data_IF_369924191194
#
_entry.id   IF_369924191194
#
_cell.length_a   1.000
_cell.length_b   1.000
_cell.length_c   1.000
_cell.angle_alpha   90.00
_cell.angle_beta   90.00
_cell.angle_gamma   90.00
#
_symmetry.space_group_name_H-M   'P 1'
#
loop_
_entity.id
_entity.type
_entity.pdbx_description
1 polymer ?
#
# COMPACT_ATOMS: atom_id res chain seq x y z
N UNK A 1 -20.83 -17.60 23.42
CA UNK A 1 -21.46 -16.63 22.11
C UNK A 1 -20.87 -15.54 21.67
N UNK A 2 -19.36 -15.73 20.34
CA UNK A 2 -18.60 -14.69 20.08
C UNK A 2 -19.59 -14.38 18.77
N UNK A 3 -19.02 -13.03 18.63
CA UNK A 3 -19.34 -12.18 16.95
C UNK A 3 -19.11 -13.19 15.48
N UNK A 4 -19.83 -13.32 14.97
CA UNK A 4 -19.80 -13.86 13.33
C UNK A 4 -18.30 -13.82 13.35
N UNK A 5 -17.16 -14.90 12.67
CA UNK A 5 -16.13 -14.51 12.39
C UNK A 5 -16.42 -14.11 11.40
N UNK A 6 -16.90 -13.90 10.57
CA UNK A 6 -17.33 -13.23 8.75
C UNK A 6 -17.32 -11.68 9.29
N UNK A 7 -17.91 -10.64 10.36
CA UNK A 7 -18.63 -9.84 10.70
C UNK A 7 -17.00 -9.49 10.91
N UNK A 8 -16.58 -10.01 11.74
CA UNK A 8 -15.14 -9.46 12.89
C UNK A 8 -14.23 -9.05 11.41
N UNK A 9 -14.08 -10.34 10.33
CA UNK A 9 -12.96 -10.26 9.03
C UNK A 9 -13.81 -8.77 8.48
N UNK A 10 -14.73 -8.57 8.26
CA UNK A 10 -15.19 -7.50 7.41
C UNK A 10 -14.92 -5.96 8.27
N UNK A 11 -14.82 -6.16 9.58
CA UNK A 11 -14.77 -4.73 10.01
C UNK A 11 -13.26 -4.71 10.28
N UNK A 12 -12.36 -5.87 10.03
CA UNK A 12 -10.85 -5.62 9.91
C UNK A 12 -10.35 -4.96 8.76
N UNK A 13 -10.87 -5.84 7.80
CA UNK A 13 -10.91 -5.74 6.50
C UNK A 13 -10.82 -4.29 5.72
N UNK A 14 -12.26 -3.70 6.25
CA UNK A 14 -12.78 -2.50 5.63
C UNK A 14 -12.77 -1.50 6.52
N UNK A 15 -12.50 -1.59 7.67
CA UNK A 15 -12.41 -0.56 8.87
C UNK A 15 -10.76 -0.38 9.47
N UNK A 16 -10.13 -1.47 10.03
CA UNK A 16 -9.06 -1.63 10.90
C UNK A 16 -7.75 -0.88 9.72
N UNK A 17 -7.86 -1.98 8.82
CA UNK A 17 -6.79 -2.04 7.59
C UNK A 17 -6.49 -0.84 7.31
N UNK A 18 -7.57 -0.17 6.49
CA UNK A 18 -7.73 1.05 5.94
C UNK A 18 -7.29 2.33 7.01
N UNK A 19 -8.22 2.07 8.11
CA UNK A 19 -7.42 3.36 9.30
C UNK A 19 -5.87 3.07 9.34
N UNK A 20 -5.27 1.70 9.55
CA UNK A 20 -3.51 2.13 9.58
C UNK A 20 -3.03 2.43 8.17
N UNK A 21 -3.45 1.86 6.95
CA UNK A 21 -2.89 1.94 5.82
C UNK A 21 -2.64 3.96 5.94
N UNK A 22 -3.84 4.40 5.84
CA UNK A 22 -4.01 5.72 5.83
C UNK A 22 -3.10 6.74 5.42
N UNK A 23 -1.67 6.55 6.55
CA UNK A 23 -0.57 7.64 6.30
C UNK A 23 0.29 6.79 6.04
N UNK A 24 0.30 5.20 5.20
CA UNK A 24 1.12 4.23 5.44
C UNK A 24 2.68 5.28 4.50
N UNK A 25 2.73 5.64 3.38
CA UNK A 25 3.62 6.27 3.21
C UNK A 25 5.01 7.50 3.69
N UNK A 26 4.21 7.61 4.61
CA UNK A 26 5.13 8.54 5.75
C UNK A 26 5.74 7.65 6.99
N UNK A 27 4.85 6.33 7.41
CA UNK A 27 5.25 5.90 8.56
C UNK A 27 5.75 4.59 7.98
N UNK A 28 5.77 4.14 6.69
CA UNK A 28 6.14 3.09 6.14
C UNK A 28 7.75 2.88 6.77
N UNK A 29 9.08 3.69 6.57
CA UNK A 29 10.13 3.14 7.51
C UNK A 29 10.55 3.32 8.74
N UNK A 30 9.33 3.24 9.68
CA UNK A 30 9.19 2.98 10.68
C UNK A 30 8.72 1.31 11.06
N UNK A 31 8.22 0.79 10.10
CA UNK A 31 7.62 -0.85 10.01
C UNK A 31 8.91 -1.46 10.22
N UNK A 32 10.38 -1.18 9.79
CA UNK A 32 11.42 -1.56 9.94
C UNK A 32 12.13 -1.91 11.84
N UNK A 33 11.66 -0.91 12.33
CA UNK A 33 11.36 -1.18 13.94
C UNK A 33 10.91 -2.21 14.00
N UNK A 34 11.47 -3.24 15.28
CA UNK A 34 10.68 -4.27 15.81
C UNK A 34 9.76 -3.80 16.54
N UNK A 35 10.17 -3.35 17.45
CA UNK A 35 8.91 -2.55 18.48
C UNK A 35 7.53 -2.16 17.75
N UNK A 36 7.41 -1.56 16.30
CA UNK A 36 6.11 -1.34 15.86
C UNK A 36 5.88 -2.66 15.35
N UNK A 37 6.58 -2.99 14.57
CA UNK A 37 6.64 -4.39 13.75
C UNK A 37 5.56 -5.34 15.19
N UNK A 38 6.00 -5.49 16.08
CA UNK A 38 5.39 -6.14 16.82
C UNK A 38 4.08 -5.54 18.02
N UNK A 39 3.68 -4.39 17.36
CA UNK A 39 2.87 -3.58 18.20
C UNK A 39 1.74 -3.76 16.84
N UNK A 40 1.80 -4.09 15.59
CA UNK A 40 1.16 -4.01 14.60
C UNK A 40 0.86 -5.87 14.91
N UNK A 41 1.38 -6.80 14.79
CA UNK A 41 1.14 -8.02 14.94
C UNK A 41 0.44 -8.54 15.72
N UNK A 42 0.77 -7.68 17.62
CA UNK A 42 -0.62 -7.76 18.61
C UNK A 42 -1.72 -7.43 18.14
N UNK A 43 -1.75 -6.66 17.42
CA UNK A 43 -3.18 -5.99 16.85
C UNK A 43 -3.95 -6.90 16.01
N UNK A 44 -3.24 -7.23 15.23
CA UNK A 44 -3.30 -8.44 13.79
C UNK A 44 -4.30 -9.96 15.00
N UNK A 45 -2.86 -10.07 15.71
CA UNK A 45 -3.29 -11.52 16.35
C UNK A 45 -4.62 -11.53 16.97
N UNK A 46 -5.43 -10.01 17.59
CA UNK A 46 -6.54 -9.87 18.76
C UNK A 46 -7.47 -10.67 17.56
N UNK A 47 -7.44 -10.09 16.40
CA UNK A 47 -8.19 -10.28 15.15
C UNK A 47 -8.10 -11.34 14.65
N UNK A 48 -7.03 -12.26 14.36
CA UNK A 48 -6.84 -13.43 13.74
C UNK A 48 -7.47 -14.46 14.95
N UNK A 49 -7.09 -14.39 16.00
CA UNK A 49 -7.99 -15.62 16.78
C UNK A 49 -8.80 -15.71 16.89
N UNK A 50 -9.81 -14.21 16.64
CA UNK A 50 -11.46 -13.98 16.95
C UNK A 50 -11.85 -14.63 15.42
N UNK A 51 -11.25 -14.64 14.67
CA UNK A 51 -11.75 -15.28 12.94
C UNK A 51 -11.73 -16.24 13.32
N UNK A 52 -10.45 -16.98 13.36
CA UNK A 52 -10.40 -18.08 13.53
C UNK A 52 -11.20 -19.65 14.55
N UNK A 53 -11.56 -18.56 15.22
CA UNK A 53 -12.01 -18.87 16.80
C UNK A 53 -11.17 -19.63 17.08
N UNK A 54 -9.61 -19.40 17.19
CA UNK A 54 -8.76 -20.35 17.53
C UNK A 54 -8.27 -19.84 19.72
N UNK A 55 -7.68 -20.95 19.97
CA UNK A 55 -6.98 -20.61 21.57
C UNK A 55 -6.09 -19.52 20.95
N UNK A 56 -6.11 -19.11 22.76
CA UNK A 56 -5.10 -17.79 22.73
C UNK A 56 -3.67 -18.24 23.18
N UNK A 57 -3.40 -19.56 22.84
CA UNK A 57 -2.09 -20.01 23.12
C UNK A 57 -1.44 -20.37 21.67
N UNK A 58 -2.39 -20.42 20.15
CA UNK A 58 -1.72 -20.25 18.89
C UNK A 58 -0.70 -19.52 18.53
N UNK A 59 0.43 -19.83 18.04
CA UNK A 59 1.01 -19.00 17.56
C UNK A 59 0.70 -17.80 16.29
N UNK A 60 1.45 -17.20 16.64
CA UNK A 60 0.90 -15.58 15.33
C UNK A 60 0.65 -16.21 13.95
N UNK A 61 2.07 -16.62 13.67
CA UNK A 61 1.99 -17.00 12.39
C UNK A 61 0.75 -17.93 11.69
N UNK A 62 0.66 -18.79 12.52
CA UNK A 62 -0.60 -19.90 12.68
C UNK A 62 -2.42 -19.29 12.65
N UNK A 63 -2.33 -18.37 13.33
CA UNK A 63 -3.25 -17.41 13.15
C UNK A 63 -3.73 -16.92 12.45
N UNK A 64 -2.91 -16.23 11.78
CA UNK A 64 -2.87 -15.09 10.73
C UNK A 64 -3.18 -16.16 9.05
N UNK A 65 -2.30 -17.41 9.22
CA UNK A 65 -1.95 -17.76 8.04
C UNK A 65 -4.06 -18.18 8.14
N UNK A 66 -4.01 -18.96 9.08
CA UNK A 66 -5.68 -19.50 9.24
C UNK A 66 -6.53 -18.29 9.31
N UNK A 67 -6.03 -16.90 9.68
CA UNK A 67 -7.70 -16.27 9.19
C UNK A 67 -7.40 -15.92 8.22
N UNK A 68 -6.47 -16.21 7.04
CA UNK A 68 -6.36 -15.37 5.56
C UNK A 68 -5.78 -14.04 6.12
N UNK A 69 -5.34 -13.53 6.98
CA UNK A 69 -4.55 -11.94 7.05
C UNK A 69 -3.24 -11.72 6.24
N UNK A 70 -3.05 -10.71 5.44
CA UNK A 70 -1.22 -10.72 5.60
C UNK A 70 -0.97 -9.73 6.82
N UNK A 71 -0.01 -9.90 6.98
CA UNK A 71 1.07 -9.04 8.02
C UNK A 71 1.00 -7.56 7.84
N UNK A 72 0.42 -7.00 8.18
CA UNK A 72 0.12 -5.43 8.55
C UNK A 72 1.61 -4.68 7.72
N UNK A 73 2.57 -4.88 8.64
CA UNK A 73 4.09 -4.46 8.17
C UNK A 73 4.74 -4.91 6.45
N UNK A 74 4.20 -5.57 6.17
CA UNK A 74 3.94 -6.09 4.80
C UNK A 74 3.16 -5.45 3.76
N UNK A 75 2.03 -5.04 4.13
CA UNK A 75 0.81 -4.50 3.34
C UNK A 75 0.99 -2.70 3.39
N UNK A 76 1.39 -2.58 4.69
CA UNK A 76 2.43 -0.80 4.51
C UNK A 76 3.56 -0.61 3.65
N UNK A 77 4.54 -1.71 3.49
CA UNK A 77 5.53 -1.42 2.57
C UNK A 77 4.64 -1.46 1.31
N UNK A 78 4.08 -2.57 0.47
CA UNK A 78 3.27 -2.74 -0.32
C UNK A 78 3.07 -1.12 -0.82
N UNK A 79 1.67 -0.69 -0.39
CA UNK A 79 1.20 0.73 -0.30
C UNK A 79 2.35 1.56 -0.61
N UNK A 80 3.15 1.99 0.57
CA UNK A 80 4.33 2.69 -0.07
C UNK A 80 5.08 2.53 -1.11
N UNK A 81 5.44 1.58 -1.73
CA UNK A 81 5.91 1.02 -2.74
C UNK A 81 5.19 1.34 -3.93
N UNK A 82 3.94 1.42 -3.81
CA UNK A 82 2.99 1.71 -4.94
C UNK A 82 2.79 2.95 -5.20
N UNK A 83 2.64 3.74 -3.98
CA UNK A 83 3.05 5.01 -4.10
C UNK A 83 3.76 6.15 -4.74
N UNK A 84 5.35 5.13 -4.33
CA UNK A 84 6.31 5.46 -4.98
C UNK A 84 6.24 5.25 -6.66
N UNK A 85 6.15 4.30 -6.75
CA UNK A 85 5.73 3.72 -8.46
C UNK A 85 4.75 4.49 -9.04
N UNK A 86 4.03 4.93 -8.90
CA UNK A 86 2.85 5.95 -9.30
C UNK A 86 3.59 6.98 -9.61
N UNK A 87 3.95 7.98 -7.91
CA UNK A 87 4.75 9.27 -8.83
C UNK A 87 5.66 9.15 -9.70
N UNK A 88 6.63 8.13 -9.73
CA UNK A 88 7.55 7.79 -10.91
C UNK A 88 6.68 7.66 -12.26
N UNK A 89 5.64 7.28 -12.64
CA UNK A 89 4.83 7.19 -13.94
C UNK A 89 4.38 8.46 -14.36
N UNK A 90 3.63 8.79 -12.59
CA UNK A 90 3.13 10.39 -12.80
C UNK A 90 4.25 11.38 -13.48
N UNK A 91 5.40 11.29 -12.76
CA UNK A 91 6.25 12.42 -13.53
C UNK A 91 7.15 12.22 -14.43
N UNK A 92 6.91 10.98 -15.23
CA UNK A 92 7.52 10.35 -16.76
C UNK A 92 6.32 11.00 -17.80
N UNK A 93 5.37 10.93 -17.10
CA UNK A 93 3.79 11.12 -17.95
C UNK A 93 3.80 12.66 -18.38
N UNK A 94 4.41 13.56 -17.03
CA UNK A 94 4.58 14.75 -17.46
C UNK A 94 5.57 15.44 -18.17
N UNK A 95 6.61 14.76 -17.82
CA UNK A 95 8.05 15.34 -18.69
C UNK A 95 7.67 14.62 -20.11
N UNK A 96 7.24 13.58 -20.76
CA UNK A 96 6.94 13.25 -22.00
C UNK A 96 5.80 13.62 -22.64
N UNK A 97 4.76 14.70 -22.22
CA UNK A 97 3.98 15.42 -22.23
C UNK A 97 4.53 17.03 -22.57
N UNK A 98 5.67 17.29 -21.65
CA UNK A 98 5.97 18.67 -22.13
C UNK A 98 7.35 18.40 -23.72
N UNK A 99 7.94 17.29 -23.52
CA UNK A 99 8.82 17.07 -24.29
C UNK A 99 8.33 16.94 -25.59
N UNK A 100 6.97 16.43 -25.98
CA UNK A 100 5.40 16.21 -27.16
C UNK A 100 5.76 17.71 -27.08
N UNK A 101 5.54 19.02 -26.66
CA UNK A 101 5.03 20.09 -26.50
C UNK A 101 6.09 20.80 -26.79
N UNK A 102 7.60 20.78 -26.53
CA UNK A 102 8.39 21.08 -27.25
C UNK A 102 9.29 21.25 -28.57
N UNK A 103 8.99 19.71 -28.96
CA UNK A 103 8.98 19.07 -30.50
C UNK A 103 7.99 20.02 -31.12
N UNK A 104 6.48 19.77 -30.57
CA UNK A 104 5.82 20.41 -31.90
C UNK A 104 6.17 22.26 -32.15
N UNK A 105 6.73 22.92 -30.86
CA UNK A 105 7.05 23.85 -31.23
C UNK A 105 8.05 23.95 -32.19
N UNK A 106 9.27 22.96 -32.08
CA UNK A 106 10.58 23.26 -32.71
C UNK A 106 10.67 23.37 -34.27
N UNK A 107 9.41 22.18 -34.42
CA UNK A 107 8.79 21.46 -35.88
C UNK A 107 8.34 22.90 -36.77
N UNK A 108 7.21 23.89 -35.94
CA UNK A 108 6.57 24.90 -36.29
C UNK A 108 7.79 26.11 -36.65
N UNK A 109 9.09 26.33 -36.54
CA UNK A 109 9.90 26.78 -36.89
C UNK A 109 11.14 26.50 -38.10
N UNK A 110 10.69 25.82 -38.88
CA UNK A 110 11.61 25.16 -39.70
C UNK A 110 11.36 26.20 -40.87
N UNK A 111 12.46 26.95 -41.38
CA UNK A 111 12.76 28.48 -41.91
C UNK A 111 12.26 27.42 -43.49
N UNK A 112 11.04 28.11 -44.55
CA UNK A 112 11.13 27.86 -45.90
C UNK A 112 12.55 27.81 -46.37
N UNK A 113 13.38 26.81 -46.82
CA UNK A 113 14.75 27.34 -47.77
C UNK A 113 13.95 28.00 -49.45
N UNK A 114 14.03 29.09 -49.26
CA UNK A 114 13.57 29.45 -50.64
C UNK A 114 14.69 29.50 -51.33
N UNK A 115 14.28 28.19 -52.24
CA UNK A 115 15.49 28.28 -53.50
C UNK A 115 14.72 29.16 -54.76
N UNK A 116 16.26 29.76 -55.20
CA UNK A 116 16.10 30.58 -56.45
C UNK A 116 15.29 29.69 -57.63
#
# INVERSE_FOLDING_TARGET
MGLNSEIIRIIYTAVIEPIMMYASNTWAPATELEMIRSALSSLQRGFAIKICRAYRTVSLTSAMILAGLLPLDLRIREAEALYKAKRIIDGLSSTGKELKRTLQTLRGHTPQKQCP
#
